data_IF_797998935934
#
_entry.id   IF_797998935934
#
_cell.length_a   1.000
_cell.length_b   1.000
_cell.length_c   1.000
_cell.angle_alpha   90.00
_cell.angle_beta   90.00
_cell.angle_gamma   90.00
#
_symmetry.space_group_name_H-M   'P 1'
#
loop_
_entity.id
_entity.type
_entity.pdbx_description
1 polymer ?
#
# COMPACT_ATOMS: atom_id res chain seq x y z
N UNK A 1 -2.83 16.29 54.99
CA UNK A 1 -3.36 16.47 53.22
C UNK A 1 -2.35 16.33 52.93
N UNK A 2 -2.58 14.58 51.96
CA UNK A 2 -1.71 13.60 50.76
C UNK A 2 -2.22 14.72 49.66
N UNK A 3 -1.70 14.89 48.50
CA UNK A 3 -2.03 15.40 47.27
C UNK A 3 -1.50 14.17 46.64
N UNK A 4 -2.22 13.10 46.64
CA UNK A 4 -2.68 12.23 45.39
C UNK A 4 -1.64 12.76 43.99
N UNK A 5 -0.65 12.91 43.17
CA UNK A 5 -0.62 13.51 41.82
C UNK A 5 -0.62 12.43 40.89
N UNK A 6 -1.90 12.20 40.10
CA UNK A 6 -2.69 11.92 38.81
C UNK A 6 -1.01 12.07 37.75
N UNK A 7 -0.27 11.37 37.66
CA UNK A 7 0.53 10.53 36.16
C UNK A 7 -0.30 10.44 35.14
N UNK A 8 -0.87 11.15 34.08
CA UNK A 8 -1.19 10.94 33.02
C UNK A 8 -0.58 10.40 31.37
N UNK A 9 -0.04 9.46 32.10
CA UNK A 9 1.00 8.29 30.86
C UNK A 9 0.15 8.76 29.58
N UNK A 10 0.75 8.92 28.80
CA UNK A 10 0.13 9.36 26.92
C UNK A 10 0.01 8.00 26.25
N UNK A 11 -1.10 7.54 26.31
CA UNK A 11 -1.15 6.44 25.39
C UNK A 11 -0.93 6.35 24.18
N UNK A 12 0.48 5.62 24.18
CA UNK A 12 1.21 4.87 22.81
C UNK A 12 0.28 4.21 22.12
N UNK A 13 -0.58 4.78 21.10
CA UNK A 13 -1.00 4.26 20.04
C UNK A 13 0.16 3.13 19.06
N UNK A 14 0.36 1.79 19.77
CA UNK A 14 0.90 0.69 18.90
C UNK A 14 0.18 0.41 17.52
N UNK A 15 0.98 1.28 16.56
CA UNK A 15 0.26 0.95 15.02
C UNK A 15 0.75 -0.85 15.00
N UNK A 16 -0.05 -1.65 14.79
CA UNK A 16 -0.19 -3.15 14.67
C UNK A 16 1.20 -3.34 13.32
N UNK A 17 2.10 -4.14 13.77
CA UNK A 17 3.42 -4.13 13.16
C UNK A 17 2.81 -5.47 11.67
N UNK A 18 2.38 -5.24 10.83
CA UNK A 18 2.31 -5.86 9.42
C UNK A 18 3.31 -5.71 7.90
N UNK A 19 3.43 -6.46 8.25
CA UNK A 19 4.16 -7.10 6.45
C UNK A 19 3.56 -7.14 5.07
N UNK A 20 4.11 -6.86 3.95
CA UNK A 20 2.77 -6.84 2.78
C UNK A 20 4.06 -8.35 1.80
N UNK A 21 3.68 -9.08 1.99
CA UNK A 21 3.81 -10.32 0.43
C UNK A 21 3.12 -10.65 -0.45
N UNK A 22 3.51 -11.04 -1.59
CA UNK A 22 3.08 -11.89 -2.68
C UNK A 22 2.15 -10.58 -3.39
N UNK A 23 3.18 -9.47 -3.74
CA UNK A 23 2.79 -8.46 -4.30
C UNK A 23 2.77 -8.82 -5.76
N UNK A 24 1.48 -8.66 -6.26
CA UNK A 24 1.51 -9.22 -7.58
C UNK A 24 0.48 -7.90 -8.64
N UNK A 25 1.01 -8.14 -10.23
CA UNK A 25 -0.05 -7.43 -11.34
C UNK A 25 -0.34 -8.52 -11.69
N UNK A 26 -1.74 -8.59 -12.24
CA UNK A 26 -2.79 -9.10 -13.00
C UNK A 26 -1.99 -11.12 -12.01
N UNK A 27 -1.97 -11.18 -11.37
CA UNK A 27 -1.78 -12.36 -10.74
C UNK A 27 -0.31 -12.83 -10.84
N UNK A 28 0.91 -11.73 -11.31
CA UNK A 28 1.76 -12.51 -11.62
C UNK A 28 2.95 -11.65 -10.56
N UNK A 29 4.34 -11.97 -10.75
CA UNK A 29 5.53 -11.69 -9.75
C UNK A 29 5.95 -10.92 -10.64
N UNK A 30 6.41 -9.40 -10.52
CA UNK A 30 7.04 -8.79 -11.89
C UNK A 30 6.98 -9.14 -13.26
N UNK A 31 5.83 -9.10 -13.29
CA UNK A 31 5.43 -9.51 -15.00
C UNK A 31 6.16 -8.37 -16.25
N UNK A 32 6.42 -8.48 -17.03
CA UNK A 32 7.11 -8.22 -18.04
C UNK A 32 6.03 -8.44 -19.45
N UNK A 33 5.78 -7.28 -20.40
CA UNK A 33 5.25 -7.06 -21.56
C UNK A 33 3.51 -7.42 -21.34
N UNK A 34 2.82 -6.84 -20.12
CA UNK A 34 1.11 -6.37 -19.84
C UNK A 34 0.76 -5.96 -20.49
N UNK A 35 -0.20 -6.12 -21.66
CA UNK A 35 -0.87 -5.17 -22.95
C UNK A 35 -2.18 -4.69 -21.76
N UNK A 36 -2.38 -5.40 -20.54
CA UNK A 36 -3.97 -4.49 -19.84
C UNK A 36 -3.81 -2.86 -19.75
N UNK A 37 -4.41 -2.13 -19.97
CA UNK A 37 -4.22 -0.84 -20.20
C UNK A 37 -4.64 -0.48 -18.56
N UNK A 38 -5.47 -1.34 -17.69
CA UNK A 38 -5.57 -0.58 -16.57
C UNK A 38 -5.64 -2.33 -15.43
N UNK A 39 -4.33 -2.67 -15.11
CA UNK A 39 -3.92 -3.57 -14.77
C UNK A 39 -4.55 -3.57 -13.47
N UNK A 40 -4.24 -4.79 -12.40
CA UNK A 40 -4.85 -4.98 -11.56
C UNK A 40 -3.83 -5.27 -10.45
N UNK A 41 -3.67 -4.96 -9.67
CA UNK A 41 -2.87 -4.93 -7.90
C UNK A 41 -3.31 -6.40 -6.52
N UNK A 42 -2.47 -6.68 -6.27
CA UNK A 42 -2.71 -7.70 -5.25
C UNK A 42 -1.90 -7.69 -4.35
N UNK A 43 -2.08 -7.72 -3.21
CA UNK A 43 -1.21 -7.97 -2.41
C UNK A 43 -1.73 -8.71 -0.78
N UNK A 44 -1.07 -9.37 -0.54
CA UNK A 44 -1.13 -10.20 0.98
C UNK A 44 -0.44 -8.94 2.57
N UNK A 45 -1.34 -9.07 3.21
CA UNK A 45 -1.17 -8.65 4.88
C UNK A 45 -0.73 -9.87 5.42
N UNK A 46 0.49 -9.78 6.31
CA UNK A 46 0.97 -10.62 6.94
C UNK A 46 1.37 -9.80 8.27
N UNK A 47 0.12 -10.48 9.51
CA UNK A 47 0.72 -10.29 10.75
C UNK A 47 0.43 -11.01 11.65
N UNK A 48 1.54 -10.82 12.84
CA UNK A 48 1.64 -12.03 14.10
C UNK A 48 0.30 -12.43 15.11
N UNK A 49 -0.34 -10.93 14.83
CA UNK A 49 -2.03 -10.87 15.90
C UNK A 49 -2.56 -11.13 14.74
N UNK A 50 -4.08 -12.00 15.71
CA UNK A 50 -5.42 -12.00 15.22
C UNK A 50 -5.84 -10.88 14.60
N UNK A 51 -6.97 -11.01 13.75
CA UNK A 51 -8.00 -10.41 13.76
C UNK A 51 -7.51 -8.79 13.56
N UNK A 52 -6.60 -8.97 12.48
CA UNK A 52 -6.13 -7.94 11.70
C UNK A 52 -6.64 -7.60 10.32
N UNK A 53 -7.22 -6.40 10.03
CA UNK A 53 -7.92 -6.18 8.87
C UNK A 53 -7.25 -4.78 8.09
N UNK A 54 -7.21 -4.92 6.70
CA UNK A 54 -6.97 -3.57 6.60
C UNK A 54 -8.06 -2.75 6.41
N UNK A 55 -7.87 -1.72 6.44
CA UNK A 55 -9.40 -0.21 6.54
C UNK A 55 -8.74 0.63 5.72
N UNK A 56 -7.17 0.92 5.23
CA UNK A 56 -7.56 1.95 4.16
C UNK A 56 -5.94 1.28 3.14
N UNK A 57 -5.70 1.62 2.09
CA UNK A 57 -4.25 1.92 1.07
C UNK A 57 -4.20 2.51 0.31
N UNK A 58 -3.02 2.82 0.25
CA UNK A 58 -2.61 4.21 -1.31
C UNK A 58 -1.26 2.85 -2.21
N UNK A 59 -1.66 3.04 -3.15
CA UNK A 59 -0.61 2.74 -4.19
C UNK A 59 0.07 3.88 -4.75
N UNK A 60 1.32 3.86 -5.05
CA UNK A 60 2.53 4.82 -5.42
C UNK A 60 2.60 3.51 -6.68
N UNK A 61 2.81 4.26 -7.81
CA UNK A 61 3.34 4.22 -9.16
C UNK A 61 4.12 5.01 -9.96
N UNK A 62 5.39 4.90 -10.09
CA UNK A 62 6.57 5.35 -10.67
C UNK A 62 7.25 5.29 -11.75
N UNK A 63 7.91 5.72 -13.10
CA UNK A 63 8.10 5.45 -14.02
C UNK A 63 9.95 5.07 -13.36
N UNK A 64 10.28 5.29 -11.99
CA UNK A 64 11.59 4.36 -11.76
C UNK A 64 11.88 4.47 -10.42
N UNK A 65 12.62 3.06 -10.12
CA UNK A 65 12.90 2.81 -8.61
C UNK A 65 13.15 4.23 -7.73
N UNK A 66 13.97 4.80 -8.43
CA UNK A 66 14.48 6.02 -7.25
C UNK A 66 13.56 7.11 -6.96
N UNK A 67 12.32 7.54 -8.08
CA UNK A 67 11.02 8.16 -7.74
C UNK A 67 10.25 7.82 -6.25
N UNK A 68 9.90 6.40 -6.75
CA UNK A 68 8.88 5.22 -6.21
C UNK A 68 9.90 5.04 -4.40
N UNK A 69 11.46 4.87 -4.28
CA UNK A 69 11.90 5.28 -3.50
C UNK A 69 11.71 6.65 -2.65
N UNK A 70 11.38 7.46 -3.42
CA UNK A 70 11.57 9.11 -2.79
C UNK A 70 9.48 9.16 -2.58
N UNK A 71 9.37 8.21 -2.69
CA UNK A 71 7.82 8.43 -2.72
C UNK A 71 6.86 9.15 -3.91
N UNK A 72 7.70 9.31 -4.46
CA UNK A 72 6.78 10.02 -5.62
C UNK A 72 6.10 9.14 -6.90
N UNK A 73 5.04 8.88 -6.64
CA UNK A 73 4.34 8.65 -7.44
C UNK A 73 3.74 9.15 -9.06
N UNK A 74 4.92 9.72 -9.49
CA UNK A 74 4.96 10.45 -10.65
C UNK A 74 3.84 9.77 -12.05
N UNK A 75 3.38 8.30 -11.93
CA UNK A 75 2.66 8.03 -13.09
C UNK A 75 1.13 8.03 -12.43
N UNK A 76 1.02 7.78 -11.03
CA UNK A 76 0.05 7.18 -10.54
C UNK A 76 0.47 7.66 -8.44
N UNK A 77 -0.65 8.27 -8.15
CA UNK A 77 -0.72 8.01 -6.71
C UNK A 77 -2.49 8.05 -6.71
N UNK A 78 -2.64 6.82 -5.57
CA UNK A 78 -4.17 6.67 -5.68
C UNK A 78 -4.84 7.40 -4.39
N UNK A 79 -4.17 8.33 -3.53
CA UNK A 79 -4.14 8.93 -2.40
C UNK A 79 -4.70 7.35 -1.29
N UNK A 80 -4.70 8.07 -0.09
CA UNK A 80 -5.87 7.13 0.94
C UNK A 80 -6.99 7.03 0.66
N UNK A 81 -6.78 5.49 -0.09
CA UNK A 81 -8.31 5.18 -0.02
C UNK A 81 -8.91 3.89 0.85
N UNK A 82 -10.21 4.60 1.70
CA UNK A 82 -11.15 3.98 2.54
C UNK A 82 -11.67 2.46 2.01
N UNK A 83 -10.77 1.49 2.25
CA UNK A 83 -11.15 0.02 1.56
C UNK A 83 -10.99 -1.04 1.98
N UNK A 84 -11.04 -2.03 2.47
CA UNK A 84 -10.45 -3.46 3.06
C UNK A 84 -10.26 -4.33 1.54
N UNK A 85 -10.11 -3.97 1.01
CA UNK A 85 -9.77 -4.50 -0.58
C UNK A 85 -8.31 -4.72 -1.12
N UNK A 86 -7.86 -5.83 -1.23
CA UNK A 86 -6.29 -6.21 -1.49
C UNK A 86 -6.00 -7.03 -2.30
N UNK A 87 -7.17 -7.16 -3.55
CA UNK A 87 -6.49 -8.01 -4.26
C UNK A 87 -7.77 -7.67 -5.65
N UNK A 88 -7.32 -7.65 -6.83
CA UNK A 88 -7.61 -7.28 -7.95
C UNK A 88 -8.36 -5.81 -7.83
N UNK A 89 -7.16 -4.43 -7.65
CA UNK A 89 -7.24 -3.59 -6.94
C UNK A 89 -6.83 -3.24 -8.73
N UNK A 90 -7.73 -1.92 -8.99
CA UNK A 90 -7.25 -1.53 -10.50
C UNK A 90 -6.62 0.03 -10.62
N UNK A 91 -5.75 -0.47 -11.17
CA UNK A 91 -5.00 1.05 -11.68
C UNK A 91 -5.53 1.95 -12.54
N UNK A 92 -6.08 2.84 -11.37
CA UNK A 92 -6.91 4.36 -12.27
C UNK A 92 -5.98 6.08 -11.78
N UNK A 93 -4.51 5.36 -12.73
CA UNK A 93 -3.70 6.45 -12.90
C UNK A 93 -3.73 6.77 -14.48
N UNK A 94 -2.31 7.57 -14.79
CA UNK A 94 -2.58 7.68 -15.99
C UNK A 94 -2.58 6.94 -17.13
N UNK A 95 -2.88 6.91 -18.51
CA UNK A 95 -3.03 5.94 -19.37
C UNK A 95 -1.28 5.41 -19.42
N UNK A 96 -1.40 3.95 -19.67
CA UNK A 96 0.50 3.29 -19.81
C UNK A 96 -0.40 2.76 -20.81
N UNK A 97 1.34 3.15 -21.47
CA UNK A 97 1.80 3.54 -23.07
C UNK A 97 3.06 2.32 -23.35
N UNK A 98 2.88 1.73 -24.81
CA UNK A 98 4.04 0.70 -25.27
C UNK A 98 5.07 0.75 -24.48
N UNK A 99 5.87 0.04 -23.56
CA UNK A 99 6.99 -0.27 -23.06
C UNK A 99 7.29 -0.01 -22.49
N UNK A 100 6.36 1.11 -21.75
CA UNK A 100 6.67 1.86 -20.33
C UNK A 100 6.88 1.30 -19.02
N UNK A 101 7.95 0.68 -18.83
CA UNK A 101 8.73 0.01 -17.36
C UNK A 101 7.79 0.87 -15.68
N UNK A 102 7.02 0.37 -15.50
CA UNK A 102 6.67 0.64 -13.83
C UNK A 102 7.01 0.21 -12.59
N UNK A 103 7.38 1.14 -11.75
CA UNK A 103 7.55 0.72 -10.50
C UNK A 103 6.52 0.79 -9.54
N UNK A 104 6.09 -0.23 -8.90
CA UNK A 104 4.35 0.36 -7.62
C UNK A 104 5.06 -0.13 -6.22
N UNK A 105 4.44 0.39 -5.64
CA UNK A 105 4.21 -0.21 -3.95
C UNK A 105 3.08 0.72 -3.06
N UNK A 106 2.71 -1.08 -2.58
CA UNK A 106 1.28 -0.34 -1.67
C UNK A 106 2.16 0.14 0.28
N UNK A 107 0.78 0.68 0.38
CA UNK A 107 1.04 1.11 1.91
C UNK A 107 -0.55 0.99 2.69
N UNK A 108 -0.86 0.13 3.58
CA UNK A 108 -2.02 -0.11 4.18
C UNK A 108 -1.92 0.29 5.34
N UNK A 109 -3.19 0.64 6.25
CA UNK A 109 -3.69 1.03 7.22
C UNK A 109 -4.76 -0.65 7.48
N UNK A 110 -4.54 -0.80 8.94
CA UNK A 110 -5.13 -1.90 9.56
C UNK A 110 -5.80 -1.31 10.96
#
# INVERSE_FOLDING_TARGET
MILIGIVLLPFQKVAKQVSLQHTTCEMLVNPMGIDVVKPRFAWHIIAEERNVKQTAYQILVASSLEKLNASEGDIWDSGKVNSEESIHVKYNGKELTSRLRCFWKVKVWT
#
